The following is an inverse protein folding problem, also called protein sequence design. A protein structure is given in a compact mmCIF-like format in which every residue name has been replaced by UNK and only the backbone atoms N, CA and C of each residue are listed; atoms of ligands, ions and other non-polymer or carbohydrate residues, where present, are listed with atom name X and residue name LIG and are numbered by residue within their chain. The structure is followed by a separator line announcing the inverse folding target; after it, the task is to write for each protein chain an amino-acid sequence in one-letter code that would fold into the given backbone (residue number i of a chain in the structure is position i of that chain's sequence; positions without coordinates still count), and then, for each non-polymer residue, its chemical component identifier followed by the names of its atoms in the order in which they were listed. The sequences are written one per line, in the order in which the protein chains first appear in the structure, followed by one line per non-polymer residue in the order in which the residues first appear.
data_IF_237391886700
#
_entry.id   IF_237391886700
#
_cell.length_a   1.000
_cell.length_b   1.000
_cell.length_c   1.000
_cell.angle_alpha   90.00
_cell.angle_beta   90.00
_cell.angle_gamma   90.00
#
_symmetry.space_group_name_H-M   'P 1'
#
loop_
_entity.id
_entity.type
_entity.pdbx_description
1 polymer ?
#
# COMPACT_ATOMS: atom_id res chain seq x y z
N UNK A 1 -6.65 -5.49 -16.04
CA UNK A 1 -7.39 -5.38 -15.16
C UNK A 1 -8.18 -3.86 -15.17
N UNK A 2 -8.63 -2.99 -15.12
CA UNK A 2 -8.98 -1.68 -15.47
C UNK A 2 -8.54 -1.09 -13.94
N UNK A 3 -7.77 0.31 -13.93
CA UNK A 3 -7.06 0.97 -12.78
C UNK A 3 -7.35 2.03 -13.15
N UNK A 4 -7.03 3.35 -12.28
CA UNK A 4 -6.52 4.67 -12.49
C UNK A 4 -6.10 4.99 -12.89
N UNK A 5 -5.36 6.10 -13.53
CA UNK A 5 -4.44 6.55 -14.35
C UNK A 5 -3.33 6.97 -13.16
N UNK A 6 -2.17 6.16 -12.57
CA UNK A 6 -0.92 6.26 -12.24
C UNK A 6 -0.08 7.92 -12.59
N UNK A 7 0.08 8.44 -11.78
CA UNK A 7 1.04 9.77 -11.54
C UNK A 7 2.72 8.49 -11.11
N UNK A 8 3.41 8.90 -12.03
CA UNK A 8 4.34 8.27 -11.65
C UNK A 8 5.37 9.31 -11.04
N UNK A 9 6.35 8.89 -10.55
CA UNK A 9 7.26 9.94 -9.46
C UNK A 9 8.36 10.38 -11.14
N UNK A 10 9.00 11.45 -10.93
CA UNK A 10 9.81 11.69 -11.71
C UNK A 10 11.10 11.53 -12.38
N UNK A 11 11.65 10.60 -11.71
CA UNK A 11 12.57 9.36 -11.63
C UNK A 11 12.33 7.85 -11.49
N UNK A 12 12.58 7.00 -12.32
CA UNK A 12 12.30 5.47 -12.07
C UNK A 12 12.06 4.89 -10.75
N UNK A 13 12.94 5.82 -9.78
CA UNK A 13 13.18 4.76 -8.24
C UNK A 13 12.77 6.05 -7.34
N UNK A 14 11.69 6.83 -7.62
CA UNK A 14 10.71 7.34 -6.96
C UNK A 14 10.21 6.98 -6.18
N UNK A 15 9.75 7.44 -4.69
CA UNK A 15 9.00 6.72 -3.99
C UNK A 15 7.82 7.40 -3.59
N UNK A 16 7.39 7.92 -4.14
CA UNK A 16 5.72 8.88 -4.27
C UNK A 16 5.07 8.22 -5.46
N UNK A 17 4.03 7.95 -5.38
CA UNK A 17 3.11 8.21 -6.85
C UNK A 17 1.48 8.05 -5.91
N UNK A 18 1.15 8.93 -7.07
CA UNK A 18 -0.31 9.59 -7.34
C UNK A 18 -1.40 8.91 -8.15
N UNK A 19 -2.58 8.59 -8.00
CA UNK A 19 -3.55 8.42 -8.83
C UNK A 19 -4.97 9.36 -8.29
N UNK A 20 -5.63 9.91 -9.60
CA UNK A 20 -6.83 10.18 -9.00
C UNK A 20 -8.29 9.61 -9.24
N UNK A 21 -9.32 9.48 -8.39
CA UNK A 21 -10.61 8.81 -9.05
C UNK A 21 -11.60 9.78 -9.99
N UNK A 22 -12.52 9.00 -10.15
CA UNK A 22 -13.63 9.37 -11.17
C UNK A 22 -14.09 10.64 -10.19
N UNK A 23 -14.55 10.72 -8.67
CA UNK A 23 -15.10 11.10 -8.02
C UNK A 23 -14.40 12.61 -7.35
N UNK A 24 -12.79 12.67 -8.16
CA UNK A 24 -11.91 13.99 -7.45
C UNK A 24 -11.17 13.36 -6.33
N UNK A 25 -11.05 12.34 -5.95
CA UNK A 25 -10.57 11.61 -4.38
C UNK A 25 -8.73 11.39 -5.13
N UNK A 26 -8.06 12.30 -4.38
CA UNK A 26 -6.78 12.32 -4.98
C UNK A 26 -5.87 11.52 -3.67
N UNK A 27 -5.51 10.14 -4.09
CA UNK A 27 -4.57 9.44 -3.11
C UNK A 27 -3.11 9.57 -3.96
N UNK A 28 -2.19 9.07 -2.25
CA UNK A 28 -0.82 9.48 -2.62
C UNK A 28 -0.41 7.79 -2.27
N UNK A 29 0.60 7.14 -2.90
CA UNK A 29 1.33 5.76 -2.45
C UNK A 29 2.81 5.84 -2.00
N UNK A 30 3.25 5.76 -1.04
CA UNK A 30 4.54 6.33 -0.83
C UNK A 30 5.21 4.90 0.31
N UNK A 31 6.82 4.86 -0.53
CA UNK A 31 7.12 3.97 -0.07
C UNK A 31 8.60 4.09 0.85
N UNK A 32 8.66 4.28 2.07
CA UNK A 32 9.81 4.68 3.07
C UNK A 32 10.37 3.05 2.95
N UNK A 33 11.69 3.83 3.36
CA UNK A 33 12.97 2.62 3.56
C UNK A 33 13.78 2.77 5.25
N UNK A 34 13.45 1.56 5.54
CA UNK A 34 14.01 1.79 7.10
C UNK A 34 15.98 2.03 6.74
N UNK A 35 16.06 2.77 7.11
CA UNK A 35 17.19 2.89 7.88
C UNK A 35 18.82 2.12 8.26
N UNK A 36 17.89 1.28 8.92
CA UNK A 36 19.21 -0.36 9.54
C UNK A 36 18.63 -0.83 8.70
N UNK A 37 17.58 -1.04 7.19
CA UNK A 37 17.59 -2.22 6.41
C UNK A 37 16.85 -1.40 4.58
N UNK A 38 18.09 -0.90 4.26
CA UNK A 38 17.65 0.10 2.70
C UNK A 38 16.58 -0.75 2.02
N UNK A 39 16.38 -2.44 2.33
CA UNK A 39 15.82 -3.67 1.23
C UNK A 39 14.49 -3.60 1.88
N UNK A 40 14.37 -3.12 3.19
CA UNK A 40 13.43 -2.66 3.82
C UNK A 40 11.89 -1.92 3.11
N UNK A 41 10.88 -2.07 2.66
CA UNK A 41 10.04 -1.22 1.96
C UNK A 41 9.29 -0.70 2.93
N UNK A 42 8.89 0.38 3.67
CA UNK A 42 7.38 0.52 4.13
C UNK A 42 6.61 1.05 3.32
N UNK A 43 5.21 0.64 2.88
CA UNK A 43 4.39 0.88 2.38
C UNK A 43 3.27 2.47 3.38
N UNK A 44 2.99 3.11 2.56
CA UNK A 44 1.79 3.91 3.24
C UNK A 44 0.97 4.01 2.06
N UNK A 45 -0.34 4.73 2.09
CA UNK A 45 -0.77 4.80 1.43
C UNK A 45 -2.17 5.71 2.18
N UNK A 46 -2.90 7.20 1.26
CA UNK A 46 -3.98 7.97 1.81
C UNK A 46 -4.28 8.76 0.65
N UNK A 47 -5.28 9.47 1.34
CA UNK A 47 -5.80 10.76 0.60
C UNK A 47 -5.27 12.21 0.46
N UNK A 48 -5.56 12.71 -0.14
CA UNK A 48 -4.74 14.09 0.23
C UNK A 48 -5.72 15.31 -0.14
N UNK A 49 -7.14 14.88 -0.55
CA UNK A 49 -8.40 15.87 -0.30
C UNK A 49 -8.31 16.51 1.13
N UNK A 50 -8.45 17.95 1.55
CA UNK A 50 -8.91 18.68 2.75
C UNK A 50 -9.76 18.10 3.64
N UNK A 51 -11.04 17.47 2.58
CA UNK A 51 -11.89 17.16 3.18
C UNK A 51 -11.64 15.30 4.22
N UNK A 52 -10.36 14.97 3.81
CA UNK A 52 -10.07 14.22 5.18
C UNK A 52 -8.89 14.63 5.61
N UNK A 53 -8.79 15.63 5.96
CA UNK A 53 -7.76 16.02 6.94
C UNK A 53 -6.36 15.81 6.45
N UNK A 54 -5.72 14.94 5.43
CA UNK A 54 -4.58 14.84 5.03
C UNK A 54 -4.86 13.30 5.78
N UNK A 55 -5.71 12.48 6.35
CA UNK A 55 -5.79 11.12 6.64
C UNK A 55 -5.08 10.17 5.98
N UNK A 56 -3.72 9.33 6.14
CA UNK A 56 -3.41 8.26 5.71
C UNK A 56 -4.22 7.53 5.54
N UNK A 57 -5.37 7.44 6.33
CA UNK A 57 -6.26 6.30 6.41
C UNK A 57 -7.51 6.40 5.97
N UNK A 58 -8.14 7.34 5.49
CA UNK A 58 -9.55 7.66 4.97
C UNK A 58 -9.95 6.74 4.34
N UNK A 59 -11.11 5.64 4.40
CA UNK A 59 -12.19 4.77 3.86
C UNK A 59 -12.86 6.08 2.62
N UNK A 60 -12.90 6.50 1.98
CA UNK A 60 -13.98 6.99 1.11
C UNK A 60 -14.84 6.08 0.50
N UNK A 61 -16.07 6.42 0.98
CA UNK A 61 -17.15 6.07 0.90
C UNK A 61 -17.93 5.94 -1.08
N UNK A 62 -16.66 7.35 -1.48
CA UNK A 62 -16.65 8.02 -2.92
C UNK A 62 -15.31 7.14 -3.91
N UNK A 63 -16.20 6.16 -4.50
CA UNK A 63 -15.41 5.72 -5.46
C UNK A 63 -15.60 4.09 -5.80
N UNK A 64 -14.98 3.21 -6.63
CA UNK A 64 -14.92 1.96 -6.66
C UNK A 64 -13.52 1.48 -5.53
N UNK A 65 -13.80 1.28 -4.49
CA UNK A 65 -12.88 0.33 -3.23
C UNK A 65 -12.03 -0.84 -4.00
N UNK A 66 -12.29 -1.44 -4.90
CA UNK A 66 -11.42 -2.12 -5.81
C UNK A 66 -10.78 -2.25 -6.40
N UNK A 67 -11.60 -0.66 -7.39
CA UNK A 67 -10.09 0.09 -8.19
C UNK A 67 -9.41 0.55 -7.91
N UNK A 68 -9.58 1.32 -6.79
CA UNK A 68 -8.66 2.06 -5.53
C UNK A 68 -7.82 1.11 -5.22
N UNK A 69 -8.22 0.04 -4.71
CA UNK A 69 -7.32 -1.28 -4.58
C UNK A 69 -6.17 -1.72 -5.82
N UNK A 70 -7.23 -2.18 -6.64
CA UNK A 70 -6.13 -2.68 -7.89
C UNK A 70 -4.64 -1.54 -8.50
N UNK A 71 -5.25 -0.26 -8.23
CA UNK A 71 -4.35 0.73 -8.76
C UNK A 71 -3.10 0.36 -7.67
N UNK A 72 -3.35 0.59 -6.17
CA UNK A 72 -2.35 0.34 -5.53
C UNK A 72 -1.57 -1.06 -5.64
N UNK A 73 -2.38 -1.87 -6.05
CA UNK A 73 -1.42 -3.22 -6.27
C UNK A 73 -0.57 -2.94 -7.29
N UNK A 74 -1.37 -2.13 -8.64
CA UNK A 74 -0.22 -2.01 -9.33
C UNK A 74 0.47 -1.07 -9.37
N UNK A 75 0.58 0.02 -8.42
CA UNK A 75 1.93 1.14 -8.05
C UNK A 75 2.84 -0.10 -7.22
N UNK A 76 2.24 -1.07 -6.45
CA UNK A 76 3.38 -2.04 -5.83
C UNK A 76 4.30 -2.84 -6.52
N UNK A 77 3.65 -3.22 -7.61
CA UNK A 77 4.26 -4.41 -8.70
C UNK A 77 5.24 -3.40 -9.33
N UNK A 78 4.97 -2.23 -10.21
CA UNK A 78 5.48 -1.09 -10.89
C UNK A 78 7.06 -0.75 -9.97
N UNK A 79 6.73 -0.33 -8.40
CA UNK A 79 7.70 -0.52 -7.32
C UNK A 79 8.78 -1.00 -7.49
N UNK A 80 7.95 -2.56 -7.34
CA UNK A 80 9.13 -3.41 -7.22
C UNK A 80 9.94 -3.95 -8.52
N UNK A 81 9.22 -3.64 -9.42
CA UNK A 81 10.24 -3.76 -10.84
C UNK A 81 11.54 -2.85 -10.53
N UNK A 82 11.14 -2.16 -10.55
CA UNK A 82 12.18 -0.81 -10.23
C UNK A 82 13.03 -1.28 -9.10
N UNK A 83 13.00 -1.90 -7.91
CA UNK A 83 13.33 -1.31 -6.89
C UNK A 83 13.63 -3.42 -6.73
N UNK A 84 14.43 -4.36 -8.01
CA UNK A 84 14.31 -5.90 -7.64
C UNK A 84 15.01 -6.45 -5.99
N UNK A 85 15.96 -5.55 -5.80
CA UNK A 85 16.92 -5.68 -4.59
C UNK A 85 15.82 -5.97 -2.79
N UNK A 86 14.91 -4.95 -3.36
CA UNK A 86 13.37 -5.22 -2.05
C UNK A 86 13.54 -6.64 -1.72
N UNK A 87 13.73 -6.85 -0.16
CA UNK A 87 13.63 -7.92 0.45
C UNK A 87 12.12 -8.07 1.01
N UNK A 88 11.59 -6.86 2.21
CA UNK A 88 10.76 -7.19 2.84
C UNK A 88 9.86 -5.69 2.11
N UNK A 89 8.50 -6.45 2.32
CA UNK A 89 7.56 -5.09 2.24
C UNK A 89 6.77 -5.11 3.81
N UNK A 90 6.47 -3.77 4.16
CA UNK A 90 5.63 -3.89 5.55
C UNK A 90 4.42 -3.05 5.13
N UNK A 91 3.17 -3.82 5.96
CA UNK A 91 2.56 -2.67 5.97
C UNK A 91 1.66 -2.72 7.07
N UNK A 92 1.42 -1.04 7.57
CA UNK A 92 0.72 -1.22 9.16
C UNK A 92 -0.86 -0.70 8.52
N UNK A 93 -1.40 -1.38 9.04
CA UNK A 93 -2.92 -1.35 9.58
C UNK A 93 -2.85 -0.32 11.22
N UNK A 94 -3.65 0.86 11.37
CA UNK A 94 -3.75 1.62 12.32
C UNK A 94 -5.20 1.16 12.43
N UNK A 95 -4.99 0.86 13.81
CA UNK A 95 -6.79 1.08 14.48
C UNK A 95 -7.68 2.60 14.58
N UNK A 96 -8.88 2.40 14.05
CA UNK A 96 -9.51 3.56 14.01
C UNK A 96 -10.19 3.60 15.62
N UNK A 97 -10.76 5.08 16.07
CA UNK A 97 -10.42 5.12 17.55
C UNK A 97 -12.02 4.47 17.44
N UNK A 98 -11.97 3.92 18.72
CA UNK A 98 -13.44 3.28 18.97
C UNK A 98 -13.46 1.99 18.41
N UNK A 99 -12.65 1.15 17.59
CA UNK A 99 -12.45 -0.28 16.82
C UNK A 99 -11.91 -1.14 18.13
N UNK A 100 -12.71 -1.90 18.45
CA UNK A 100 -12.92 -2.97 19.35
C UNK A 100 -12.83 -4.23 18.34
N UNK A 101 -11.69 -4.40 17.66
CA UNK A 101 -11.41 -5.86 17.74
C UNK A 101 -9.89 -5.73 17.58
N UNK A 102 -9.43 -7.82 16.79
CA UNK A 102 -8.25 -7.85 17.17
C UNK A 102 -7.61 -7.38 15.63
N UNK A 103 -7.94 -6.81 14.83
CA UNK A 103 -7.09 -6.13 13.51
C UNK A 103 -8.15 -5.31 12.80
N UNK A 104 -7.56 -4.38 12.28
CA UNK A 104 -8.24 -3.36 12.17
C UNK A 104 -8.44 -3.45 10.37
N UNK A 105 -9.76 -2.62 10.20
CA UNK A 105 -10.38 -2.84 8.54
C UNK A 105 -9.31 -3.02 7.80
N UNK A 106 -8.36 -2.07 7.90
CA UNK A 106 -6.96 -2.01 6.78
C UNK A 106 -6.06 -2.98 6.65
N UNK A 107 -6.28 -3.56 7.97
CA UNK A 107 -5.33 -4.90 8.41
C UNK A 107 -6.20 -6.07 7.36
N UNK A 108 -7.24 -5.94 7.47
CA UNK A 108 -7.54 -7.14 6.74
C UNK A 108 -7.92 -7.14 5.43
N UNK A 109 -8.02 -5.71 4.81
CA UNK A 109 -8.22 -5.21 3.85
C UNK A 109 -6.96 -5.94 2.65
N UNK A 110 -6.16 -5.23 3.37
CA UNK A 110 -4.37 -5.98 2.91
C UNK A 110 -4.58 -7.31 2.73
N UNK A 111 -4.88 -8.44 3.60
CA UNK A 111 -4.47 -9.72 3.70
C UNK A 111 -5.30 -10.48 2.87
N UNK A 112 -6.56 -9.75 2.48
CA UNK A 112 -7.43 -10.15 1.04
C UNK A 112 -6.64 -9.47 -0.45
N UNK A 113 -5.90 -9.03 -0.05
CA UNK A 113 -5.08 -8.66 -1.36
C UNK A 113 -3.72 -9.44 -1.85
N UNK A 114 -2.68 -9.03 -0.66
CA UNK A 114 -1.48 -9.58 -1.23
C UNK A 114 -1.50 -11.06 -1.97
N UNK A 115 -2.11 -12.21 -2.05
CA UNK A 115 -1.85 -12.88 -2.23
C UNK A 115 -2.21 -12.98 -4.09
N UNK A 116 -2.43 -11.77 -4.22
CA UNK A 116 -2.57 -11.22 -5.60
C UNK A 116 -1.38 -10.44 -6.11
N UNK A 117 -0.84 -10.11 -5.37
CA UNK A 117 0.51 -9.21 -5.54
C UNK A 117 1.73 -10.02 -5.53
N UNK A 118 2.10 -10.96 -4.32
CA UNK A 118 2.91 -11.92 -4.16
C UNK A 118 2.78 -13.09 -4.53
N UNK A 119 3.39 -13.78 -5.18
CA UNK A 119 3.66 -15.22 -5.40
C UNK A 119 4.02 -15.66 -4.17
N UNK A 120 4.44 -17.17 -4.50
CA UNK A 120 4.74 -17.90 -3.55
C UNK A 120 6.20 -18.33 -3.10
N UNK A 121 7.08 -17.37 -3.90
CA UNK A 121 8.09 -17.16 -3.44
C UNK A 121 8.46 -16.09 -2.28
N UNK A 122 7.40 -15.61 -2.03
CA UNK A 122 7.08 -14.84 -0.88
C UNK A 122 6.15 -15.21 0.09
N UNK A 123 6.68 -15.10 1.75
CA UNK A 123 6.04 -15.25 2.57
C UNK A 123 5.63 -14.23 3.68
N UNK A 124 4.35 -13.95 3.38
CA UNK A 124 3.34 -13.01 4.26
C UNK A 124 3.39 -13.69 6.05
N UNK A 125 3.91 -12.15 6.89
CA UNK A 125 3.62 -12.72 8.79
C UNK A 125 3.15 -11.81 8.57
N UNK A 126 2.86 -11.82 10.06
CA UNK A 126 2.43 -11.09 11.07
C UNK A 126 2.50 -10.54 12.45
N UNK A 127 2.59 -9.53 12.76
CA UNK A 127 3.06 -8.54 14.13
C UNK A 127 1.90 -7.60 14.42
N UNK A 128 0.43 -7.98 15.04
CA UNK A 128 -0.62 -7.21 15.52
C UNK A 128 -0.92 -6.77 14.40
N UNK A 129 -1.11 -5.10 14.09
CA UNK A 129 -1.49 -4.81 13.09
C UNK A 129 -0.73 -4.88 11.92
N UNK A 130 0.87 -5.23 12.04
CA UNK A 130 2.01 -4.54 10.63
C UNK A 130 1.89 -5.96 10.16
N UNK A 131 1.89 -5.92 8.36
CA UNK A 131 1.97 -7.24 7.96
C UNK A 131 3.25 -6.93 7.29
N UNK A 132 4.24 -8.06 7.51
CA UNK A 132 5.53 -7.99 6.16
C UNK A 132 5.60 -9.29 5.38
N UNK A 133 5.83 -8.70 4.20
CA UNK A 133 5.77 -9.53 3.27
C UNK A 133 7.53 -9.96 2.95
N UNK A 134 8.42 -10.94 3.03
CA UNK A 134 9.46 -11.12 2.81
C UNK A 134 9.62 -12.42 1.66
N UNK A 135 11.13 -12.04 0.94
CA UNK A 135 11.35 -12.95 -0.08
C UNK A 135 11.47 -14.10 0.97
N UNK A 136 10.80 -15.64 0.41
CA UNK A 136 11.79 -16.63 1.22
C UNK A 136 13.12 -17.13 0.61
N UNK A 137 14.00 -17.10 1.63
CA UNK A 137 15.37 -17.67 1.43
C UNK A 137 15.80 -18.93 0.82
N UNK A 138 15.94 -18.84 -0.30
CA UNK A 138 16.51 -20.01 -0.88
C UNK A 138 17.19 -21.00 0.16
#
# INVERSE_FOLDING_TARGET
MDTYHIIKPNIPTGQVYHFETEYEVEYEVRFARKKENILHAVIAFGVLNEEYEGEEYALTNKGDVFKVMRTIITIIQIYGEKHPNTQVFEFTGVFKEGEDTELSQRTKLYLRYLPRIFDDSWKITMEGNKIFVSKKRK
#
